data_IF_826774901799
#
_entry.id   IF_826774901799
#
_cell.length_a   1.000
_cell.length_b   1.000
_cell.length_c   1.000
_cell.angle_alpha   90.00
_cell.angle_beta   90.00
_cell.angle_gamma   90.00
#
_symmetry.space_group_name_H-M   'P 1'
#
loop_
_entity.id
_entity.type
_entity.pdbx_description
1 polymer ?
#
# COMPACT_ATOMS: atom_id res chain seq x y z
N UNK A 1 25.36 8.63 -44.09
CA UNK A 1 24.62 8.80 -43.43
C UNK A 1 24.69 8.92 -41.79
N UNK A 2 25.23 9.92 -41.24
CA UNK A 2 25.30 10.04 -39.67
C UNK A 2 24.30 9.91 -38.86
N UNK A 3 24.20 9.15 -38.05
CA UNK A 3 23.66 8.56 -36.99
C UNK A 3 23.59 9.56 -36.08
N UNK A 4 22.68 10.39 -35.70
CA UNK A 4 22.76 11.53 -34.53
C UNK A 4 22.80 10.27 -33.72
N UNK A 5 23.74 10.79 -32.67
CA UNK A 5 24.16 9.51 -31.74
C UNK A 5 23.60 10.14 -30.18
N UNK A 6 22.35 10.52 -30.26
CA UNK A 6 21.88 11.08 -29.55
C UNK A 6 20.34 11.60 -29.22
N UNK A 7 19.72 12.27 -28.38
CA UNK A 7 18.24 12.88 -28.27
C UNK A 7 18.07 14.07 -28.62
N UNK A 8 17.43 14.75 -29.66
CA UNK A 8 17.18 15.45 -31.26
C UNK A 8 15.76 16.54 -30.27
N UNK A 9 16.07 17.55 -30.40
CA UNK A 9 15.05 18.75 -29.56
C UNK A 9 13.56 18.20 -30.71
N UNK A 10 13.16 17.48 -31.51
CA UNK A 10 12.06 17.00 -31.61
C UNK A 10 11.48 15.64 -30.65
N UNK A 11 12.54 14.93 -29.91
CA UNK A 11 12.45 13.70 -28.92
C UNK A 11 11.77 14.65 -27.96
N UNK A 12 12.62 15.66 -27.30
CA UNK A 12 11.95 16.77 -26.04
C UNK A 12 10.68 17.06 -26.11
N UNK A 13 10.56 17.58 -28.16
CA UNK A 13 9.43 18.23 -28.01
C UNK A 13 7.80 17.48 -28.27
N UNK A 14 7.99 16.42 -28.88
CA UNK A 14 7.33 14.62 -28.64
C UNK A 14 6.68 14.23 -27.14
N UNK A 15 7.51 14.54 -25.95
CA UNK A 15 7.63 14.02 -24.65
C UNK A 15 6.44 15.29 -24.31
N UNK A 16 7.30 16.89 -24.49
CA UNK A 16 5.87 17.41 -23.82
C UNK A 16 4.63 17.73 -24.25
N UNK A 17 4.58 17.51 -25.77
CA UNK A 17 3.35 17.38 -26.70
C UNK A 17 2.33 16.34 -25.87
N UNK A 18 2.95 14.86 -25.34
CA UNK A 18 2.20 13.63 -24.63
C UNK A 18 2.41 14.19 -23.19
N UNK A 19 3.13 14.48 -22.50
CA UNK A 19 3.26 15.73 -21.27
C UNK A 19 1.32 16.12 -20.89
N UNK A 20 1.22 17.00 -21.70
CA UNK A 20 0.27 17.91 -21.95
C UNK A 20 -1.15 17.49 -21.97
N UNK A 21 -1.01 16.21 -22.32
CA UNK A 21 -2.04 15.25 -22.43
C UNK A 21 -2.81 15.34 -20.75
N UNK A 22 -1.67 14.82 -20.00
CA UNK A 22 -1.75 13.95 -18.69
C UNK A 22 -1.97 15.12 -17.77
N UNK A 23 -0.88 16.88 -18.07
CA UNK A 23 -1.14 17.72 -17.09
C UNK A 23 -1.29 19.26 -17.65
N UNK A 24 -2.85 19.06 -18.65
CA UNK A 24 -3.16 20.47 -19.31
C UNK A 24 -3.45 21.66 -17.94
N UNK A 25 -2.83 21.37 -17.21
CA UNK A 25 -3.14 22.69 -16.12
C UNK A 25 -1.20 23.02 -16.07
N UNK A 26 -0.63 22.28 -16.29
CA UNK A 26 0.76 22.60 -16.37
C UNK A 26 1.33 22.71 -14.53
N UNK A 27 1.12 21.44 -14.29
CA UNK A 27 1.59 21.51 -12.63
C UNK A 27 2.61 21.10 -12.46
N UNK A 28 3.29 20.95 -13.44
CA UNK A 28 4.37 19.43 -14.04
C UNK A 28 4.72 18.23 -13.06
N UNK A 29 3.05 18.00 -12.93
CA UNK A 29 3.20 17.03 -11.65
C UNK A 29 2.22 15.67 -12.82
N UNK A 30 2.03 14.14 -12.59
CA UNK A 30 1.13 13.61 -12.82
C UNK A 30 1.70 12.36 -11.62
N UNK A 31 0.18 11.78 -11.41
CA UNK A 31 0.81 10.58 -10.47
C UNK A 31 1.35 9.29 -11.21
N UNK A 32 1.39 8.78 -9.79
CA UNK A 32 2.51 7.95 -10.04
C UNK A 32 1.57 6.46 -11.01
N UNK A 33 0.50 6.12 -10.79
CA UNK A 33 -0.13 5.40 -11.19
C UNK A 33 -0.36 5.62 -13.04
N UNK A 34 -0.49 6.54 -13.20
CA UNK A 34 -0.08 7.39 -14.84
C UNK A 34 0.91 6.70 -15.44
N UNK A 35 2.47 6.62 -14.72
CA UNK A 35 3.62 6.52 -15.32
C UNK A 35 3.72 5.05 -16.29
N UNK A 36 3.22 4.14 -16.08
CA UNK A 36 3.40 3.08 -16.66
C UNK A 36 3.03 3.08 -18.11
N UNK A 37 1.98 4.02 -18.30
CA UNK A 37 0.73 4.31 -19.45
C UNK A 37 1.68 5.17 -20.56
N UNK A 38 2.22 6.26 -19.47
CA UNK A 38 2.80 7.45 -20.00
C UNK A 38 3.84 6.87 -20.79
N UNK A 39 4.57 6.08 -20.55
CA UNK A 39 6.09 6.16 -20.93
C UNK A 39 6.09 4.59 -22.02
N UNK A 40 4.57 4.53 -21.70
CA UNK A 40 4.43 3.28 -23.01
C UNK A 40 3.71 3.96 -24.57
N UNK A 41 3.29 5.39 -24.29
CA UNK A 41 2.16 5.76 -25.47
C UNK A 41 3.44 7.18 -25.59
N UNK A 42 4.68 6.93 -25.60
CA UNK A 42 5.54 8.00 -25.82
C UNK A 42 6.40 7.01 -27.47
N UNK A 43 6.88 7.96 -28.40
CA UNK A 43 8.02 7.56 -29.75
C UNK A 43 8.77 7.12 -29.32
N UNK A 44 9.69 6.34 -29.80
CA UNK A 44 11.24 6.16 -30.13
C UNK A 44 11.52 7.35 -30.06
N UNK A 45 13.08 7.53 -29.37
CA UNK A 45 13.53 6.69 -28.85
C UNK A 45 13.37 6.33 -27.18
N UNK A 46 12.19 7.48 -26.76
CA UNK A 46 11.81 7.79 -25.45
C UNK A 46 10.76 6.41 -24.84
N UNK A 47 10.22 5.77 -25.65
CA UNK A 47 8.98 4.97 -25.67
C UNK A 47 9.67 3.90 -24.58
N UNK A 48 9.06 3.90 -23.78
CA UNK A 48 9.41 1.86 -22.63
C UNK A 48 8.00 1.36 -22.76
N UNK A 49 8.00 0.17 -24.08
CA UNK A 49 7.09 -0.72 -24.12
C UNK A 49 6.47 -1.51 -22.68
N UNK A 50 5.35 -1.71 -22.46
CA UNK A 50 4.68 -2.50 -21.94
C UNK A 50 5.73 -3.76 -21.96
N UNK A 51 5.60 -4.97 -21.23
CA UNK A 51 5.23 -4.98 -20.11
C UNK A 51 6.58 -3.76 -19.30
N UNK A 52 6.37 -2.85 -18.69
CA UNK A 52 7.81 -1.65 -18.32
C UNK A 52 8.18 -1.64 -16.71
N UNK A 53 7.00 -2.16 -16.10
CA UNK A 53 7.34 -2.37 -14.81
C UNK A 53 8.77 -2.02 -14.04
N UNK A 54 9.32 -3.47 -14.18
CA UNK A 54 10.51 -3.83 -13.50
C UNK A 54 11.78 -2.78 -14.29
N UNK A 55 11.69 -2.20 -15.37
CA UNK A 55 12.37 -0.89 -16.06
C UNK A 55 12.23 0.25 -14.67
N UNK A 56 11.05 0.90 -14.78
CA UNK A 56 10.62 1.43 -14.18
C UNK A 56 11.36 1.84 -12.77
N UNK A 57 10.57 0.15 -12.03
CA UNK A 57 11.60 0.05 -10.57
C UNK A 57 13.23 0.62 -10.42
N UNK A 58 13.88 -0.06 -11.76
CA UNK A 58 14.94 -0.24 -11.76
C UNK A 58 15.80 1.14 -12.07
N UNK A 59 14.64 1.87 -12.74
CA UNK A 59 15.01 3.71 -12.64
C UNK A 59 15.00 4.62 -11.60
N UNK A 60 14.71 3.87 -10.24
CA UNK A 60 15.15 4.66 -9.05
C UNK A 60 13.89 6.15 -9.11
N UNK A 61 13.05 6.40 -9.90
CA UNK A 61 12.58 7.83 -10.03
C UNK A 61 11.77 8.47 -8.58
N UNK A 62 12.25 9.58 -8.44
CA UNK A 62 11.30 10.11 -7.20
C UNK A 62 9.51 10.41 -7.22
N UNK A 63 9.17 9.78 -5.94
CA UNK A 63 8.23 9.94 -5.73
C UNK A 63 7.68 10.82 -4.62
N UNK A 64 7.24 12.28 -5.10
CA UNK A 64 6.51 13.03 -4.21
C UNK A 64 5.26 13.17 -3.47
N UNK A 65 5.07 13.35 -2.16
CA UNK A 65 3.77 13.83 -1.86
C UNK A 65 2.40 13.91 -2.45
N UNK A 66 1.46 12.59 -2.11
CA UNK A 66 0.71 12.42 -3.02
C UNK A 66 0.72 11.45 -3.84
N UNK A 67 1.40 10.61 -3.90
CA UNK A 67 1.99 10.03 -4.86
C UNK A 67 1.98 10.91 -6.47
N UNK A 68 2.54 12.15 -6.64
CA UNK A 68 2.85 12.71 -7.31
C UNK A 68 4.21 12.52 -8.11
N UNK A 69 4.58 12.69 -9.66
CA UNK A 69 5.95 12.59 -9.63
C UNK A 69 6.54 13.67 -10.92
N UNK A 70 7.54 14.41 -10.79
CA UNK A 70 7.71 15.40 -11.65
C UNK A 70 8.10 15.25 -13.04
N UNK A 71 7.64 16.15 -13.82
CA UNK A 71 8.26 15.91 -15.65
C UNK A 71 9.55 15.85 -15.98
N UNK A 72 10.62 16.68 -15.37
CA UNK A 72 11.47 16.54 -15.39
C UNK A 72 12.56 15.80 -14.83
N UNK A 73 11.96 14.62 -13.43
CA UNK A 73 12.69 13.79 -13.42
C UNK A 73 12.25 12.21 -14.22
N UNK A 74 11.09 12.33 -14.99
CA UNK A 74 10.55 11.10 -15.59
C UNK A 74 11.56 11.31 -16.84
N UNK A 75 11.55 12.53 -17.25
CA UNK A 75 12.70 12.89 -18.63
C UNK A 75 14.06 12.50 -18.31
N UNK A 76 14.27 13.38 -17.21
CA UNK A 76 16.36 12.58 -16.68
C UNK A 76 16.31 10.88 -16.78
N UNK A 77 15.03 10.73 -16.22
CA UNK A 77 15.07 8.74 -16.08
C UNK A 77 14.87 8.38 -17.07
N UNK A 78 14.32 8.73 -18.32
CA UNK A 78 14.37 8.55 -19.69
C UNK A 78 15.95 8.33 -20.48
N UNK A 79 16.25 9.31 -20.41
CA UNK A 79 17.10 10.09 -21.46
C UNK A 79 18.58 9.08 -20.73
N UNK A 80 18.77 9.06 -19.17
CA UNK A 80 19.47 8.15 -18.42
C UNK A 80 19.56 6.98 -18.97
N UNK A 81 18.42 6.82 -19.16
CA UNK A 81 18.14 5.17 -19.86
C UNK A 81 18.76 4.74 -21.07
N UNK A 82 18.32 5.76 -22.08
CA UNK A 82 18.91 5.53 -23.18
C UNK A 82 20.20 5.80 -23.74
N UNK A 83 20.82 6.44 -22.89
CA UNK A 83 22.23 7.05 -22.88
C UNK A 83 23.46 5.78 -22.49
N UNK A 84 22.62 5.31 -21.43
CA UNK A 84 23.26 3.91 -20.61
C UNK A 84 22.75 2.86 -21.94
N UNK A 85 21.99 2.87 -23.01
CA UNK A 85 21.69 1.76 -23.37
C UNK A 85 22.62 1.94 -24.66
N UNK A 86 23.24 3.32 -25.05
CA UNK A 86 23.76 3.61 -26.29
C UNK A 86 25.25 3.04 -25.61
N UNK A 87 25.75 3.47 -24.87
CA UNK A 87 27.09 2.67 -24.18
C UNK A 87 27.25 1.29 -23.80
N UNK A 88 26.22 0.60 -23.80
CA UNK A 88 26.50 -0.64 -24.13
C UNK A 88 26.74 -1.18 -25.46
N UNK A 89 26.38 -0.72 -26.29
CA UNK A 89 27.36 -0.80 -27.52
C UNK A 89 28.68 -0.32 -27.74
N UNK A 90 30.03 -0.71 -28.30
CA UNK A 90 30.87 -0.87 -27.98
C UNK A 90 31.38 0.93 -28.76
N UNK A 91 30.86 2.01 -28.47
CA UNK A 91 31.72 3.32 -28.55
C UNK A 91 32.23 4.03 -27.89
N UNK A 92 33.06 4.52 -27.49
CA UNK A 92 33.75 5.52 -26.18
C UNK A 92 33.15 6.80 -26.46
N UNK A 93 32.20 7.21 -25.89
CA UNK A 93 32.11 8.84 -25.35
C UNK A 93 31.95 9.06 -24.68
N UNK A 94 33.05 9.28 -23.41
CA UNK A 94 32.94 9.98 -22.24
C UNK A 94 32.54 11.17 -22.44
N UNK A 95 31.20 11.65 -21.68
CA UNK A 95 30.59 12.81 -21.51
C UNK A 95 30.61 13.11 -19.85
N UNK A 96 31.05 12.79 -19.26
CA UNK A 96 30.31 13.38 -17.71
C UNK A 96 30.26 14.74 -17.52
N UNK A 97 28.86 15.34 -17.98
CA UNK A 97 28.41 16.34 -17.73
C UNK A 97 26.95 16.38 -17.00
N UNK A 98 27.02 15.52 -15.63
CA UNK A 98 25.69 15.36 -14.97
C UNK A 98 24.86 16.95 -15.66
N UNK A 99 24.07 16.84 -16.76
CA UNK A 99 23.22 18.26 -16.21
C UNK A 99 22.27 18.87 -15.23
N UNK A 100 23.13 19.29 -14.51
CA UNK A 100 22.28 19.97 -13.10
C UNK A 100 20.73 20.84 -12.96
N UNK A 101 20.05 19.63 -13.18
CA UNK A 101 18.66 19.87 -13.75
C UNK A 101 18.68 20.30 -12.00
N UNK A 102 18.84 19.92 -11.02
CA UNK A 102 18.24 19.98 -9.26
C UNK A 102 18.36 21.64 -9.25
N UNK A 103 18.85 22.65 -9.68
CA UNK A 103 18.75 24.06 -9.04
C UNK A 103 17.28 24.72 -8.95
N UNK A 104 16.96 24.52 -10.48
CA UNK A 104 15.15 25.09 -10.02
C UNK A 104 13.69 24.24 -10.09
N UNK A 105 13.74 22.95 -8.45
CA UNK A 105 12.68 22.91 -8.56
C UNK A 105 11.60 23.40 -8.05
N UNK A 106 10.34 23.22 -8.23
CA UNK A 106 9.10 24.43 -7.36
C UNK A 106 9.27 24.47 -6.24
N UNK A 107 8.56 24.85 -5.56
CA UNK A 107 8.32 25.11 -4.03
C UNK A 107 7.42 23.82 -3.51
N UNK A 108 6.60 23.23 -4.33
CA UNK A 108 5.43 21.94 -4.07
C UNK A 108 6.58 20.98 -4.34
N UNK A 109 7.62 20.83 -4.69
CA UNK A 109 8.33 19.34 -4.89
C UNK A 109 9.01 18.75 -3.91
N UNK A 110 8.63 17.84 -3.28
CA UNK A 110 8.55 17.14 -1.76
C UNK A 110 8.77 15.82 -2.40
N UNK A 111 9.74 15.10 -2.42
CA UNK A 111 10.11 13.82 -2.68
C UNK A 111 10.08 13.23 -1.08
N UNK A 112 9.24 11.65 -1.26
CA UNK A 112 9.40 11.38 -0.13
C UNK A 112 9.30 9.77 -0.36
N UNK A 113 10.02 9.50 -1.40
CA UNK A 113 9.99 7.56 -2.03
C UNK A 113 10.73 7.73 -3.19
N UNK A 114 10.95 6.68 -3.72
CA UNK A 114 11.09 6.43 -4.91
C UNK A 114 10.54 5.46 -5.33
N UNK A 115 10.66 5.11 -7.08
CA UNK A 115 10.00 3.82 -7.46
C UNK A 115 10.52 2.22 -7.30
N UNK A 116 11.87 2.35 -7.00
CA UNK A 116 12.22 1.36 -6.16
C UNK A 116 12.20 1.01 -4.50
N UNK A 117 12.29 1.96 -4.10
CA UNK A 117 11.58 2.42 -2.66
C UNK A 117 9.87 1.63 -1.89
N UNK A 118 8.99 2.14 -2.88
CA UNK A 118 7.51 1.62 -3.09
C UNK A 118 7.50 0.59 -3.40
N UNK A 119 8.28 -0.21 -4.22
CA UNK A 119 8.20 -1.39 -4.62
C UNK A 119 8.84 -2.22 -3.52
N UNK A 120 9.70 -2.26 -2.88
CA UNK A 120 10.35 -3.04 -1.31
C UNK A 120 9.00 -2.50 -0.40
N UNK A 121 8.54 -1.59 -0.23
CA UNK A 121 7.36 -1.66 0.45
C UNK A 121 6.44 -2.09 0.35
N UNK A 122 5.92 -1.91 -1.29
CA UNK A 122 4.71 -2.84 -1.49
C UNK A 122 4.69 -4.52 -0.98
N UNK A 123 6.18 -5.06 -1.58
CA UNK A 123 6.42 -6.43 -1.26
C UNK A 123 6.14 -6.06 0.34
N UNK A 124 7.40 -5.84 0.96
CA UNK A 124 7.23 -6.12 3.06
C UNK A 124 5.91 -6.02 3.37
N UNK A 125 4.86 -4.75 2.67
CA UNK A 125 3.29 -5.19 3.16
C UNK A 125 2.80 -6.16 3.39
N UNK A 126 3.10 -6.70 1.32
CA UNK A 126 2.27 -7.61 1.34
C UNK A 126 3.11 -9.44 2.02
N UNK A 127 3.79 -9.68 2.73
CA UNK A 127 4.64 -10.27 3.84
C UNK A 127 3.81 -10.06 5.10
N UNK A 128 4.14 -8.90 5.36
CA UNK A 128 3.66 -8.17 6.81
C UNK A 128 1.79 -9.05 6.77
N UNK A 129 1.09 -8.30 5.85
CA UNK A 129 -0.49 -8.83 5.51
C UNK A 129 -0.63 -10.06 5.61
N UNK A 130 -0.27 -10.78 5.00
CA UNK A 130 -0.35 -12.25 4.74
C UNK A 130 0.28 -13.25 6.08
N UNK A 131 1.28 -12.62 6.98
CA UNK A 131 1.43 -13.02 8.30
C UNK A 131 0.73 -13.30 9.09
N UNK A 132 0.12 -11.44 9.46
CA UNK A 132 -1.05 -11.11 10.58
C UNK A 132 -2.28 -11.73 9.80
N UNK A 133 -2.94 -12.01 8.70
CA UNK A 133 -3.79 -12.78 8.14
C UNK A 133 -3.84 -14.33 8.70
N UNK A 134 -2.80 -14.84 8.60
CA UNK A 134 -2.54 -16.41 8.93
C UNK A 134 -3.04 -16.57 10.17
N UNK A 135 -2.15 -15.32 11.42
CA UNK A 135 -1.70 -15.54 12.47
C UNK A 135 -3.80 -14.98 13.29
N UNK A 136 -4.56 -14.39 12.76
CA UNK A 136 -6.19 -14.28 12.88
C UNK A 136 -6.74 -15.10 12.83
N UNK A 137 -6.38 -16.28 11.33
CA UNK A 137 -6.81 -16.75 11.40
C UNK A 137 -6.75 -18.54 12.53
N UNK A 138 -5.43 -18.26 13.01
CA UNK A 138 -5.19 -19.91 13.40
C UNK A 138 -5.38 -19.40 14.61
N UNK A 139 -5.67 -18.30 15.46
CA UNK A 139 -6.41 -17.42 16.87
C UNK A 139 -8.09 -17.70 16.72
N UNK A 140 -8.52 -17.57 15.75
CA UNK A 140 -9.53 -17.87 14.98
C UNK A 140 -10.38 -19.85 15.26
N UNK A 141 -9.56 -20.36 14.74
CA UNK A 141 -9.56 -21.76 14.98
C UNK A 141 -8.84 -22.18 16.41
N UNK A 142 -8.01 -21.60 17.07
CA UNK A 142 -7.93 -22.18 18.83
C UNK A 142 -9.23 -21.40 19.47
N UNK A 143 -9.58 -20.46 19.55
CA UNK A 143 -11.00 -20.27 20.11
C UNK A 143 -11.97 -21.15 19.59
N UNK A 144 -12.38 -21.56 18.36
CA UNK A 144 -13.28 -22.81 18.01
C UNK A 144 -13.05 -23.67 18.84
N UNK A 145 -11.64 -25.06 18.51
CA UNK A 145 -11.42 -25.67 19.35
C UNK A 145 -11.67 -25.91 21.15
N UNK A 146 -11.83 -24.29 21.90
CA UNK A 146 -12.01 -24.26 22.81
C UNK A 146 -13.07 -23.96 23.18
N UNK A 147 -14.30 -24.23 22.19
CA UNK A 147 -15.82 -24.65 22.86
C UNK A 147 -15.67 -25.40 24.03
N UNK A 148 -16.62 -24.65 24.87
CA UNK A 148 -16.51 -26.11 26.43
C UNK A 148 -17.36 -27.61 25.89
N UNK A 149 -16.70 -28.20 25.73
CA UNK A 149 -17.53 -29.27 25.94
C UNK A 149 -17.99 -29.96 26.90
N UNK A 150 -19.76 -29.36 26.45
CA UNK A 150 -20.61 -29.78 27.30
C UNK A 150 -20.47 -31.53 27.27
N UNK A 151 -19.47 -31.85 28.59
CA UNK A 151 -19.95 -32.93 28.77
C UNK A 151 -21.35 -33.11 29.12
N UNK A 152 -21.91 -33.92 28.39
CA UNK A 152 -23.64 -34.30 28.93
C UNK A 152 -23.31 -34.74 30.08
N UNK A 153 -23.01 -34.35 31.18
CA UNK A 153 -23.94 -34.84 32.33
C UNK A 153 -24.78 -35.95 32.02
N UNK A 154 -24.49 -37.30 32.24
CA UNK A 154 -25.29 -38.78 32.43
C UNK A 154 -26.29 -37.97 33.24
N UNK A 155 -27.81 -38.21 32.72
CA UNK A 155 -29.06 -38.34 33.48
C UNK A 155 -28.77 -38.64 35.12
N UNK A 156 -27.90 -39.81 34.85
CA UNK A 156 -27.56 -40.65 36.12
C UNK A 156 -26.60 -40.03 37.37
N UNK A 157 -26.14 -38.74 36.72
CA UNK A 157 -24.83 -38.50 37.76
C UNK A 157 -26.01 -36.76 38.24
N UNK A 158 -27.31 -35.88 37.43
CA UNK A 158 -28.11 -35.47 38.28
C UNK A 158 -29.26 -35.79 39.34
N UNK A 159 -29.26 -37.03 39.02
CA UNK A 159 -30.46 -37.93 40.12
C UNK A 159 -29.83 -38.15 41.57
N UNK A 160 -28.01 -38.27 41.54
CA UNK A 160 -27.22 -38.95 43.03
C UNK A 160 -27.19 -37.35 43.36
N UNK A 161 -27.55 -36.30 42.81
CA UNK A 161 -27.97 -34.92 44.04
C UNK A 161 -28.98 -34.54 44.33
N UNK A 162 -30.00 -35.07 43.97
CA UNK A 162 -31.41 -34.95 44.53
C UNK A 162 -31.45 -36.30 45.61
N UNK A 163 -30.82 -36.93 45.74
CA UNK A 163 -31.04 -38.08 47.02
C UNK A 163 -30.47 -38.39 47.92
N UNK A 164 -29.91 -36.78 48.21
CA UNK A 164 -29.21 -36.09 49.82
C UNK A 164 -30.51 -35.24 50.31
N UNK A 165 -31.43 -35.62 51.38
CA UNK A 165 -32.61 -35.21 52.00
C UNK A 165 -32.01 -33.84 52.66
N UNK A 166 -31.89 -32.76 53.09
CA UNK A 166 -32.76 -31.70 53.58
C UNK A 166 -31.30 -31.26 54.90
N UNK A 167 -31.74 -29.97 55.02
CA UNK A 167 -32.94 -29.73 56.01
C UNK A 167 -33.24 -28.55 55.61
N UNK A 168 -35.19 -28.67 55.83
CA UNK A 168 -35.93 -27.37 55.94
C UNK A 168 -35.30 -26.45 57.11
N UNK A 169 -35.24 -25.44 56.64
CA UNK A 169 -35.20 -24.68 57.85
C UNK A 169 -36.43 -23.54 57.60
N UNK A 170 -37.52 -24.29 58.75
CA UNK A 170 -39.08 -23.50 59.23
C UNK A 170 -38.02 -22.43 59.94
N UNK A 171 -38.63 -20.99 59.21
CA UNK A 171 -38.75 -19.89 59.76
C UNK A 171 -40.16 -19.64 59.88
N UNK A 172 -39.81 -19.14 61.33
CA UNK A 172 -41.92 -18.57 62.01
C UNK A 172 -42.31 -17.06 61.26
N UNK A 173 -43.11 -16.99 60.22
CA UNK A 173 -43.87 -15.75 60.13
C UNK A 173 -44.33 -15.06 61.19
N UNK A 174 -44.08 -14.02 61.92
CA UNK A 174 -44.39 -13.10 62.74
C UNK A 174 -43.69 -12.15 63.24
N UNK A 175 -44.56 -10.85 63.39
CA UNK A 175 -44.08 -9.24 63.70
C UNK A 175 -42.80 -9.09 62.07
N UNK A 176 -43.80 -8.07 61.01
CA UNK A 176 -43.36 -7.14 60.69
C UNK A 176 -44.55 -6.88 59.86
N UNK A 177 -45.78 -6.44 60.19
CA UNK A 177 -46.91 -5.83 59.12
C UNK A 177 -47.37 -5.17 59.93
N UNK A 178 -47.05 -4.99 60.62
CA UNK A 178 -47.62 -3.42 61.83
C UNK A 178 -46.57 -2.15 61.62
N UNK A 179 -46.58 -1.35 60.23
CA UNK A 179 -45.97 -0.32 59.80
C UNK A 179 -45.49 -0.04 58.79
N UNK A 180 -46.98 0.53 57.74
CA UNK A 180 -46.69 1.49 56.72
C UNK A 180 -47.69 1.33 55.53
N UNK A 181 -48.68 1.84 55.83
CA UNK A 181 -49.55 2.10 55.22
C UNK A 181 -51.16 2.68 55.71
N UNK A 182 -51.24 3.60 56.58
CA UNK A 182 -51.83 4.48 56.85
C UNK A 182 -51.95 5.70 55.66
N UNK A 183 -53.19 5.50 54.37
CA UNK A 183 -52.82 6.28 53.52
C UNK A 183 -53.80 6.14 52.37
N UNK A 184 -55.16 6.18 52.66
CA UNK A 184 -56.34 6.27 51.95
C UNK A 184 -57.70 6.12 51.99
N UNK A 185 -57.90 7.11 52.60
CA UNK A 185 -59.21 7.78 52.53
C UNK A 185 -59.54 9.05 53.35
#
# INVERSE_FOLDING_TARGET
>A
MSKNQGLTDDDYDMYYEKWQRLDPSGSQFIRYDQLSNFVDGLEPPLRIPKPNHLLLVAMDLPICENDRMHCVDILDGLTKHFLGTLDSSPTTTESDAPIDIKKDRPKDYHPITTTLQRQRENHLSRIGLKGFQYNVQQRRKERQYQEPKLERATIDELIELDDLETPILIYDNNQEQQKNRIGSL
#
